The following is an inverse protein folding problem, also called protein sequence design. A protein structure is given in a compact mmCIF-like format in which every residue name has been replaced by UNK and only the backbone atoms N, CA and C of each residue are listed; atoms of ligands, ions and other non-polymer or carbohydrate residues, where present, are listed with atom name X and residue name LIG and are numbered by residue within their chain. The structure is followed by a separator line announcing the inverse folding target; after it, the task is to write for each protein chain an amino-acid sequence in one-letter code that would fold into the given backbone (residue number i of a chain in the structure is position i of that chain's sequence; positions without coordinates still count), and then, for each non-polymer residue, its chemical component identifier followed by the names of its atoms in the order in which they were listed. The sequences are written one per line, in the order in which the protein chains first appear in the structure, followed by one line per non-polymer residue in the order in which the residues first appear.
data_IF_556367928815
#
_entry.id   IF_556367928815
#
_cell.length_a   1.000
_cell.length_b   1.000
_cell.length_c   1.000
_cell.angle_alpha   90.00
_cell.angle_beta   90.00
_cell.angle_gamma   90.00
#
_symmetry.space_group_name_H-M   'P 1'
#
loop_
_entity.id
_entity.type
_entity.pdbx_description
1 polymer ?
#
# COMPACT_ATOMS: atom_id res chain seq x y z
N UNK A 1 -12.58 5.39 7.68
CA UNK A 1 -11.95 4.22 6.78
C UNK A 1 -10.91 5.25 6.29
N UNK A 2 -9.73 5.80 6.68
CA UNK A 2 -8.64 6.39 5.89
C UNK A 2 -7.70 6.29 4.68
N UNK A 3 -8.11 7.22 3.50
CA UNK A 3 -7.74 7.54 2.62
C UNK A 3 -6.35 7.65 2.40
N UNK A 4 -5.51 7.22 1.40
CA UNK A 4 -3.89 7.74 1.32
C UNK A 4 -4.34 9.11 0.67
N UNK A 5 -5.29 9.58 0.12
CA UNK A 5 -4.86 11.17 -0.14
C UNK A 5 -4.99 11.72 0.77
N UNK A 6 -5.74 11.27 2.30
CA UNK A 6 -5.90 12.30 3.73
C UNK A 6 -4.67 11.68 4.14
N UNK A 7 -4.32 10.94 4.00
CA UNK A 7 -3.12 10.43 4.90
C UNK A 7 -1.67 9.36 3.97
N UNK A 8 -1.15 10.60 3.70
CA UNK A 8 0.47 9.69 2.40
C UNK A 8 1.29 8.54 3.23
N UNK A 9 0.67 8.75 4.47
CA UNK A 9 1.95 7.74 5.25
C UNK A 9 1.22 6.57 5.95
N UNK A 10 -0.11 6.68 5.79
CA UNK A 10 -1.26 5.45 6.00
C UNK A 10 -0.44 3.99 5.76
N UNK A 11 0.62 3.77 4.54
CA UNK A 11 1.16 2.45 4.38
C UNK A 11 2.57 2.59 5.26
N UNK A 12 2.84 1.40 5.88
CA UNK A 12 4.20 1.20 6.67
C UNK A 12 5.40 1.15 5.32
N UNK A 13 6.68 1.90 5.82
CA UNK A 13 7.70 2.37 5.14
C UNK A 13 8.47 0.17 4.85
N UNK A 14 8.61 0.34 3.32
CA UNK A 14 8.98 -1.03 3.25
C UNK A 14 10.00 -0.66 2.15
N UNK A 15 11.42 -1.32 2.09
CA UNK A 15 12.33 -1.04 0.93
C UNK A 15 12.50 0.18 0.51
N UNK A 16 13.63 1.14 1.05
CA UNK A 16 13.99 2.18 1.04
C UNK A 16 12.42 2.69 1.53
N UNK A 17 12.26 4.31 0.74
CA UNK A 17 11.74 4.91 0.81
C UNK A 17 10.06 4.69 0.39
N UNK A 18 10.13 2.91 -0.31
CA UNK A 18 8.45 2.75 -1.26
C UNK A 18 7.96 2.52 0.74
N UNK A 19 6.28 2.24 0.32
CA UNK A 19 5.29 1.97 1.39
C UNK A 19 4.52 0.78 1.01
N UNK A 20 3.71 0.17 1.96
CA UNK A 20 3.30 -1.08 1.48
C UNK A 20 1.85 -0.55 2.13
N UNK A 21 1.27 -0.69 1.38
CA UNK A 21 -0.03 -0.15 2.36
C UNK A 21 -1.22 -1.78 2.04
N UNK A 22 -2.00 -2.45 3.08
CA UNK A 22 -2.67 -3.27 2.41
C UNK A 22 -4.02 -2.84 3.05
N UNK A 23 -4.87 -3.25 2.00
CA UNK A 23 -6.55 -2.70 1.93
C UNK A 23 -7.13 -4.33 2.03
N UNK A 24 -7.42 -4.27 3.31
CA UNK A 24 -7.84 -6.22 3.67
C UNK A 24 -8.99 -6.38 3.03
N UNK A 25 -10.35 -5.40 2.95
CA UNK A 25 -11.46 -5.09 2.13
C UNK A 25 -11.53 -5.92 1.00
N UNK A 26 -10.01 -5.77 -0.10
CA UNK A 26 -10.08 -6.19 -1.58
C UNK A 26 -8.94 -7.35 -1.19
N UNK A 27 -8.16 -7.66 -0.32
CA UNK A 27 -7.51 -8.33 -0.06
C UNK A 27 -6.22 -7.63 -1.15
N UNK A 28 -6.02 -6.60 -1.42
CA UNK A 28 -5.14 -5.96 -2.02
C UNK A 28 -3.70 -4.91 -1.30
N UNK A 29 -2.63 -6.03 -1.83
CA UNK A 29 -0.94 -5.15 -1.21
C UNK A 29 -0.87 -3.91 -2.41
N UNK A 30 -0.90 -2.48 -1.67
CA UNK A 30 -0.52 -1.78 -2.73
C UNK A 30 1.24 -0.91 -2.33
N UNK A 31 2.30 -1.03 -3.58
CA UNK A 31 3.11 -0.31 -3.57
C UNK A 31 3.29 1.08 -3.87
N UNK A 32 3.92 2.11 -2.67
CA UNK A 32 4.03 3.18 -3.52
C UNK A 32 4.65 4.08 -2.79
N UNK A 33 5.31 5.20 -3.16
CA UNK A 33 6.07 6.43 -3.13
C UNK A 33 4.98 7.51 -2.29
N UNK A 34 5.77 8.25 -1.66
CA UNK A 34 5.19 9.54 -1.56
C UNK A 34 6.48 10.34 -1.04
N UNK A 35 6.57 11.55 -2.15
CA UNK A 35 8.22 12.00 -2.36
C UNK A 35 7.28 13.88 -1.65
N UNK A 36 6.36 13.88 -1.16
CA UNK A 36 5.79 15.23 -0.58
C UNK A 36 5.08 15.39 -1.82
N UNK A 37 5.39 15.84 -2.94
CA UNK A 37 4.56 16.60 -4.14
C UNK A 37 3.19 15.65 -4.54
N UNK A 38 3.54 14.13 -4.74
CA UNK A 38 2.78 13.08 -5.30
C UNK A 38 3.38 11.94 -4.13
N UNK A 39 1.78 11.19 -4.78
CA UNK A 39 1.91 9.44 -4.37
C UNK A 39 2.08 8.72 -5.55
N UNK A 40 3.07 8.24 -5.45
CA UNK A 40 3.47 7.47 -6.81
C UNK A 40 2.96 5.70 -6.53
N UNK A 41 1.99 5.44 -7.17
CA UNK A 41 1.45 3.87 -7.15
C UNK A 41 2.82 3.41 -8.15
N UNK A 42 3.20 2.47 -7.19
CA UNK A 42 4.77 1.66 -8.02
C UNK A 42 4.01 0.00 -8.36
N UNK A 43 2.95 -0.54 -7.81
CA UNK A 43 2.67 -2.02 -7.76
C UNK A 43 1.33 -2.17 -7.05
N UNK A 44 0.31 -2.49 -7.78
CA UNK A 44 -0.94 -3.20 -6.96
C UNK A 44 -1.08 -4.83 -6.87
N UNK A 45 -0.73 -5.53 -5.97
CA UNK A 45 -0.98 -6.95 -6.67
C UNK A 45 -2.40 -7.43 -5.63
N UNK A 46 -2.84 -8.22 -6.07
CA UNK A 46 -3.91 -9.38 -5.34
C UNK A 46 -2.81 -9.97 -3.64
N UNK A 47 -2.96 -9.75 -2.90
CA UNK A 47 -2.34 -10.38 -1.42
C UNK A 47 -3.17 -11.79 -1.86
N UNK A 48 -1.86 -13.14 -2.45
CA UNK A 48 -2.75 -14.41 -2.31
C UNK A 48 -3.40 -14.92 -1.13
N UNK A 49 -4.15 -14.79 -0.82
CA UNK A 49 -4.83 -15.53 0.15
C UNK A 49 -3.87 -17.37 0.30
N UNK A 50 -3.06 -17.11 1.41
CA UNK A 50 -2.59 -18.49 1.63
C UNK A 50 -3.97 -19.45 1.51
N UNK A 51 -4.47 -19.83 0.72
CA UNK A 51 -5.36 -20.85 1.02
C UNK A 51 -4.71 -21.67 1.76
N UNK A 52 -5.91 -21.87 3.50
CA UNK A 52 -5.05 -22.79 4.58
C UNK A 52 -5.18 -24.19 4.03
N UNK A 53 -4.04 -24.75 3.87
CA UNK A 53 -4.20 -26.21 3.76
C UNK A 53 -5.18 -26.70 4.92
#
# INVERSE_FOLDING_TARGET
MARLIDNPRLGKVWYQQARKLLIDKASLLVVYLNDGEAIKILAVAHQREKFPN
#
